data_IF_553683807102
#
_entry.id   IF_553683807102
#
_cell.length_a   1.000
_cell.length_b   1.000
_cell.length_c   1.000
_cell.angle_alpha   90.00
_cell.angle_beta   90.00
_cell.angle_gamma   90.00
#
_symmetry.space_group_name_H-M   'P 1'
#
loop_
_entity.id
_entity.type
_entity.pdbx_description
1 polymer ?
#
# COMPACT_ATOMS: atom_id res chain seq x y z
N UNK A 1 6.47 -0.49 -21.17
CA UNK A 1 7.32 -0.44 -20.57
C UNK A 1 6.99 -0.61 -18.90
N UNK A 2 7.05 -1.97 -18.50
CA UNK A 2 6.24 -2.13 -17.43
C UNK A 2 7.55 -0.67 -15.75
N UNK A 3 6.63 0.43 -15.81
CA UNK A 3 7.39 1.35 -14.93
C UNK A 3 6.64 0.72 -13.37
N UNK A 4 8.44 -0.03 -12.94
CA UNK A 4 8.28 -0.74 -11.79
C UNK A 4 8.77 0.45 -10.96
N UNK A 5 7.50 1.22 -9.85
CA UNK A 5 7.83 2.34 -9.11
C UNK A 5 7.00 1.90 -7.96
N UNK A 6 7.29 0.63 -7.47
CA UNK A 6 6.81 -0.56 -6.08
C UNK A 6 6.55 -1.57 -6.30
N UNK A 7 6.59 -1.88 -5.16
CA UNK A 7 5.92 -4.02 -4.80
C UNK A 7 4.70 -4.10 -4.43
N UNK A 8 3.92 -4.95 -4.59
CA UNK A 8 3.50 -5.78 -3.51
C UNK A 8 3.83 -5.96 -1.89
N UNK A 9 3.34 -5.47 -0.83
CA UNK A 9 3.69 -5.87 0.39
C UNK A 9 2.59 -6.59 1.20
N UNK A 10 2.14 -6.01 2.08
CA UNK A 10 0.95 -6.38 2.97
C UNK A 10 -0.38 -5.93 2.54
N UNK A 11 -0.76 -7.57 2.65
CA UNK A 11 -2.26 -7.15 1.81
C UNK A 11 -3.60 -7.65 3.01
N UNK A 12 -4.76 -7.13 2.28
CA UNK A 12 -5.79 -7.88 3.49
C UNK A 12 -7.20 -8.23 2.07
N UNK A 13 -8.44 -8.31 2.89
CA UNK A 13 -9.45 -8.61 2.00
C UNK A 13 -10.44 -7.79 2.87
N UNK A 14 -11.45 -6.75 2.45
CA UNK A 14 -12.85 -6.91 3.15
C UNK A 14 -13.77 -7.84 2.92
N UNK A 15 -14.96 -6.73 3.32
CA UNK A 15 -16.07 -8.44 3.67
C UNK A 15 -16.82 -8.50 2.31
N UNK A 16 -16.41 -7.78 0.95
CA UNK A 16 -17.31 -7.68 -0.06
C UNK A 16 -16.21 -8.64 -1.07
N UNK A 17 -14.98 -8.91 -0.55
CA UNK A 17 -14.01 -10.26 -1.10
C UNK A 17 -13.27 -9.29 -1.91
N UNK A 18 -12.98 -7.40 -1.85
CA UNK A 18 -12.15 -7.09 -2.33
C UNK A 18 -10.88 -7.37 -1.85
N UNK A 19 -9.88 -7.64 -2.58
CA UNK A 19 -8.05 -7.52 -1.97
C UNK A 19 -7.65 -6.22 -1.86
N UNK A 20 -7.35 -5.90 -0.80
CA UNK A 20 -6.51 -4.83 -1.02
C UNK A 20 -5.03 -5.06 -0.70
N UNK A 21 -4.07 -3.66 -0.95
CA UNK A 21 -2.35 -4.34 -0.99
C UNK A 21 -2.02 -2.84 -1.06
N UNK A 22 -1.16 -2.88 -0.07
CA UNK A 22 0.17 -1.85 0.36
C UNK A 22 1.32 -2.02 -1.25
N UNK A 23 1.24 -1.31 -1.69
CA UNK A 23 2.36 -1.14 -2.67
C UNK A 23 3.42 -0.22 -2.28
N UNK A 24 4.32 -0.41 -1.66
CA UNK A 24 5.79 -0.50 -1.09
C UNK A 24 6.51 0.54 -1.76
N UNK A 25 7.16 1.22 -1.21
CA UNK A 25 7.89 2.43 -2.31
C UNK A 25 7.05 3.30 -3.59
N UNK A 26 5.81 3.16 -3.72
CA UNK A 26 4.66 3.93 -4.63
C UNK A 26 4.28 4.54 -3.84
N UNK A 27 3.73 3.82 -2.19
CA UNK A 27 3.52 5.26 -1.92
C UNK A 27 1.28 5.38 -1.95
N UNK A 28 0.57 3.49 -2.57
CA UNK A 28 -0.55 4.16 -2.96
C UNK A 28 -0.99 2.48 -1.78
N UNK A 29 -2.23 2.96 -1.86
CA UNK A 29 -2.77 1.60 -0.99
C UNK A 29 -3.78 1.54 -2.28
N UNK A 30 -4.09 -0.09 -2.89
CA UNK A 30 -4.80 -0.25 -3.92
C UNK A 30 -5.86 -1.15 -3.46
N UNK A 31 -7.32 -1.13 -3.91
CA UNK A 31 -8.34 -2.05 -3.81
C UNK A 31 -8.59 -3.01 -5.49
N UNK A 32 -8.20 -4.11 -5.63
CA UNK A 32 -8.83 -4.67 -6.61
C UNK A 32 -10.49 -5.37 -6.54
N UNK A 33 -11.05 -5.48 -8.05
CA UNK A 33 -11.90 -5.93 -7.83
C UNK A 33 -11.48 -7.88 -8.27
N UNK A 34 -12.66 -8.18 -7.66
CA UNK A 34 -12.61 -9.65 -7.96
C UNK A 34 -12.29 -10.31 -9.07
N UNK A 35 -12.43 -9.44 -10.39
CA UNK A 35 -12.14 -9.79 -11.38
C UNK A 35 -10.35 -9.50 -11.71
N UNK A 36 -9.68 -8.78 -11.23
CA UNK A 36 -8.45 -8.45 -10.89
C UNK A 36 -8.44 -7.04 -11.32
N UNK A 37 -9.37 -5.91 -11.92
CA UNK A 37 -9.33 -4.66 -12.60
C UNK A 37 -9.44 -3.99 -10.73
N UNK A 38 -8.77 -2.90 -10.91
CA UNK A 38 -8.34 -1.89 -9.92
C UNK A 38 -9.94 -1.14 -9.32
N UNK A 39 -10.55 -1.72 -8.50
CA UNK A 39 -11.65 -0.96 -7.94
C UNK A 39 -11.25 0.51 -7.35
N UNK A 40 -10.25 1.08 -6.60
CA UNK A 40 -9.88 2.16 -5.81
C UNK A 40 -8.67 2.19 -5.77
N UNK A 41 -7.87 3.39 -5.83
CA UNK A 41 -6.32 3.41 -5.49
C UNK A 41 -6.88 4.91 -4.27
N UNK A 42 -5.67 4.63 -3.37
CA UNK A 42 -5.95 5.62 -2.15
C UNK A 42 -4.14 6.09 -2.05
N UNK A 43 -3.64 7.47 -2.34
CA UNK A 43 -1.96 7.89 -2.38
C UNK A 43 -2.09 8.06 -1.03
N UNK A 44 -0.67 8.11 -0.41
CA UNK A 44 -0.85 7.75 1.06
C UNK A 44 0.39 8.87 1.47
N UNK A 45 0.70 9.72 2.01
CA UNK A 45 1.51 10.63 2.36
C UNK A 45 2.95 10.15 2.44
N UNK A 46 2.65 8.90 3.01
CA UNK A 46 4.46 8.55 2.81
C UNK A 46 4.97 7.27 2.02
N UNK A 47 5.83 7.06 1.12
CA UNK A 47 6.29 6.39 -0.03
C UNK A 47 6.08 4.95 0.47
N UNK A 48 6.93 4.50 1.87
CA UNK A 48 6.53 2.49 2.26
C UNK A 48 5.99 2.37 3.14
N UNK A 49 4.95 2.76 2.96
CA UNK A 49 3.99 1.77 3.67
C UNK A 49 3.88 0.29 3.22
N UNK A 50 3.42 -0.70 4.05
CA UNK A 50 4.24 -1.92 4.31
C UNK A 50 3.11 -2.95 4.47
N UNK A 51 1.81 -2.58 5.18
CA UNK A 51 0.59 -3.42 5.64
C UNK A 51 -0.68 -2.52 5.86
N UNK A 52 -1.50 -3.28 6.06
CA UNK A 52 -2.60 -2.77 5.76
C UNK A 52 -3.78 -3.87 6.28
N UNK A 53 -4.93 -3.56 7.30
CA UNK A 53 -5.58 -3.98 8.19
C UNK A 53 -7.28 -3.30 8.40
N UNK A 54 -8.28 -3.71 8.66
CA UNK A 54 -9.02 -3.32 9.03
C UNK A 54 -9.32 -3.55 10.86
N UNK A 55 -9.51 -2.39 11.48
CA UNK A 55 -9.74 -2.60 12.81
C UNK A 55 -10.93 -1.44 13.01
N UNK A 56 -10.61 -0.99 14.23
CA UNK A 56 -12.06 -0.31 14.93
C UNK A 56 -13.17 -1.22 15.71
N UNK A 57 -14.17 -0.91 16.39
CA UNK A 57 -15.46 -1.77 16.72
C UNK A 57 -15.93 -2.27 15.42
N UNK A 58 -16.23 -1.99 14.51
CA UNK A 58 -16.97 -1.87 13.70
C UNK A 58 -16.12 -2.84 12.38
N UNK A 59 -14.96 -2.92 12.50
CA UNK A 59 -13.68 -3.44 11.42
C UNK A 59 -14.16 -2.38 10.22
N UNK A 60 -14.42 -1.11 10.61
CA UNK A 60 -14.86 -0.32 8.97
C UNK A 60 -13.57 0.86 9.36
N UNK A 61 -12.43 0.75 10.02
CA UNK A 61 -11.13 1.49 9.99
C UNK A 61 -9.99 0.75 9.14
N UNK A 62 -9.25 1.64 8.49
CA UNK A 62 -8.17 0.99 7.45
C UNK A 62 -6.83 1.24 8.39
N UNK A 63 -6.39 0.35 8.87
CA UNK A 63 -5.17 0.99 9.71
C UNK A 63 -3.83 0.45 8.44
N UNK A 64 -2.89 1.84 8.32
CA UNK A 64 -1.85 1.47 7.61
C UNK A 64 -0.40 1.61 8.10
N UNK A 65 0.53 0.39 8.10
CA UNK A 65 1.79 0.51 8.88
C UNK A 65 2.70 1.25 7.72
N UNK A 66 3.63 1.33 7.81
CA UNK A 66 4.97 2.49 7.41
C UNK A 66 6.54 1.75 7.71
N UNK A 67 7.58 2.22 6.65
CA UNK A 67 8.83 1.77 7.51
C UNK A 67 9.75 3.39 7.60
N UNK A 68 9.61 3.53 8.85
CA UNK A 68 10.81 5.17 8.82
C UNK A 68 12.30 4.63 8.49
N UNK A 69 12.89 3.80 8.50
CA UNK A 69 14.29 3.40 8.65
C UNK A 69 14.44 2.42 7.14
N UNK A 70 14.48 2.81 5.69
CA UNK A 70 14.26 1.85 4.82
C UNK A 70 15.70 1.65 4.66
N UNK A 71 16.48 1.02 3.74
CA UNK A 71 17.79 0.98 2.93
C UNK A 71 17.18 1.68 1.96
N UNK A 72 18.29 2.69 1.85
CA UNK A 72 18.31 3.79 0.66
C UNK A 72 18.96 4.01 0.13
N UNK A 73 19.41 3.69 -1.50
CA UNK A 73 18.36 4.12 -2.52
C UNK A 73 17.97 2.43 -2.75
N UNK A 74 17.09 2.12 -3.17
CA UNK A 74 16.21 0.40 -3.67
C UNK A 74 16.16 0.46 -4.78
N UNK A 75 15.57 1.79 -5.38
CA UNK A 75 15.90 1.96 -7.08
C UNK A 75 16.24 3.62 -7.29
N UNK A 76 16.41 3.58 -8.73
CA UNK A 76 16.68 4.88 -9.22
C UNK A 76 15.05 5.30 -9.10
N UNK A 77 15.10 6.82 -8.77
CA UNK A 77 13.76 7.33 -8.19
C UNK A 77 13.27 7.27 -6.62
N UNK A 78 14.09 6.85 -6.33
CA UNK A 78 13.90 6.24 -4.86
C UNK A 78 14.33 7.41 -3.62
N UNK A 79 13.45 8.94 -4.09
CA UNK A 79 13.66 9.85 -2.94
C UNK A 79 13.53 9.92 -1.65
N UNK A 80 14.06 10.59 -0.77
CA UNK A 80 14.16 10.87 0.58
C UNK A 80 12.62 10.92 1.67
N UNK A 81 11.72 10.55 1.13
CA UNK A 81 10.67 10.37 1.50
C UNK A 81 10.80 9.52 2.51
N UNK A 82 11.39 9.22 3.41
CA UNK A 82 11.12 8.05 4.86
C UNK A 82 9.82 8.33 5.66
N UNK A 83 9.60 7.10 5.72
CA UNK A 83 8.15 6.40 6.56
C UNK A 83 7.99 6.75 8.01
N UNK A 84 7.78 8.03 8.44
CA UNK A 84 6.65 8.21 9.56
C UNK A 84 7.31 9.87 9.66
#
# INVERSE_FOLDING_TARGET
ACRRMGGADGSTVDAEGFPWNALVYDGRLVRYAPDGSVDRTIDMPVKKITSVMFGGPKLDTLYVTSMAKPPLPRFPGDGALRGS
#
